data_IF_581575221831
#
_entry.id   IF_581575221831
#
_cell.length_a   1.000
_cell.length_b   1.000
_cell.length_c   1.000
_cell.angle_alpha   90.00
_cell.angle_beta   90.00
_cell.angle_gamma   90.00
#
_symmetry.space_group_name_H-M   'P 1'
#
loop_
_entity.id
_entity.type
_entity.pdbx_description
1 polymer ?
#
# COMPACT_ATOMS: atom_id res chain seq x y z
N UNK A 1 -10.69 -18.44 -8.98
CA UNK A 1 -10.08 -17.18 -9.11
C UNK A 1 -10.45 -16.74 -7.20
N UNK A 2 -9.41 -15.95 -7.03
CA UNK A 2 -9.18 -15.84 -5.09
C UNK A 2 -10.21 -14.27 -5.27
N UNK A 3 -10.53 -14.04 -4.20
CA UNK A 3 -10.93 -12.48 -3.36
C UNK A 3 -9.70 -11.29 -3.90
N UNK A 4 -8.51 -12.23 -3.57
CA UNK A 4 -7.31 -11.12 -4.04
C UNK A 4 -7.28 -11.18 -5.77
N UNK A 5 -7.29 -11.75 -6.37
CA UNK A 5 -7.00 -11.79 -7.82
C UNK A 5 -8.14 -11.31 -8.79
N UNK A 6 -9.34 -11.32 -8.18
CA UNK A 6 -10.84 -10.16 -8.65
C UNK A 6 -10.31 -8.85 -8.17
N UNK A 7 -9.57 -8.70 -6.60
CA UNK A 7 -9.29 -7.43 -6.28
C UNK A 7 -8.48 -6.66 -7.15
N UNK A 8 -6.97 -7.61 -7.52
CA UNK A 8 -6.12 -7.03 -8.94
C UNK A 8 -6.90 -6.82 -10.14
N UNK A 9 -7.39 -7.53 -10.58
CA UNK A 9 -8.32 -7.61 -11.74
C UNK A 9 -8.65 -5.73 -11.56
N UNK A 10 -9.66 -5.98 -10.80
CA UNK A 10 -10.61 -4.45 -10.75
C UNK A 10 -9.46 -3.34 -10.53
N UNK A 11 -8.25 -3.39 -9.98
CA UNK A 11 -6.90 -2.17 -10.05
C UNK A 11 -6.10 -2.47 -11.66
N UNK A 12 -6.64 -3.29 -11.78
CA UNK A 12 -5.61 -3.57 -13.28
C UNK A 12 -6.10 -3.32 -14.44
N UNK A 13 -7.54 -3.21 -14.28
CA UNK A 13 -8.78 -3.16 -15.36
C UNK A 13 -9.33 -1.56 -15.79
N UNK A 14 -8.92 -0.87 -15.35
CA UNK A 14 -8.91 0.88 -14.83
C UNK A 14 -8.22 1.75 -15.15
N UNK A 15 -8.20 3.02 -15.45
CA UNK A 15 -7.14 3.94 -15.50
C UNK A 15 -5.76 3.80 -15.10
N UNK A 16 -4.81 4.00 -15.91
CA UNK A 16 -3.20 3.36 -14.98
C UNK A 16 -2.80 2.14 -14.96
N UNK A 17 -4.05 1.47 -15.72
CA UNK A 17 -3.93 -0.15 -15.27
C UNK A 17 -2.31 -0.68 -15.73
N UNK A 18 -1.46 -0.04 -16.14
CA UNK A 18 -0.09 -0.52 -16.44
C UNK A 18 0.73 -0.23 -15.07
N UNK A 19 0.53 0.95 -14.65
CA UNK A 19 1.10 1.08 -13.20
C UNK A 19 0.95 0.19 -11.99
N UNK A 20 -0.34 0.43 -12.01
CA UNK A 20 -0.77 -0.66 -10.86
C UNK A 20 -0.43 -2.15 -11.26
N UNK A 21 -0.60 -2.93 -12.40
CA UNK A 21 0.67 -3.95 -12.79
C UNK A 21 1.94 -3.32 -12.40
N UNK A 22 2.54 -3.29 -12.64
CA UNK A 22 3.92 -2.39 -12.35
C UNK A 22 4.19 -2.25 -10.63
N UNK A 23 3.38 -1.88 -10.08
CA UNK A 23 3.41 -1.40 -8.24
C UNK A 23 3.25 -2.51 -7.79
N UNK A 24 1.96 -3.44 -8.51
CA UNK A 24 2.02 -5.48 -7.58
C UNK A 24 2.74 -5.54 -7.66
N UNK A 25 3.63 -6.19 -9.27
CA UNK A 25 4.58 -6.79 -9.50
C UNK A 25 6.30 -6.55 -8.75
N UNK A 26 6.22 -5.14 -8.44
CA UNK A 26 7.35 -4.93 -7.87
C UNK A 26 7.16 -5.78 -5.98
N UNK A 27 6.19 -5.06 -5.50
CA UNK A 27 5.57 -5.81 -4.11
C UNK A 27 5.83 -6.86 -4.29
N UNK A 28 5.05 -8.05 -4.99
CA UNK A 28 5.30 -9.89 -5.03
C UNK A 28 6.41 -9.89 -5.51
N UNK A 29 7.30 -9.13 -5.89
CA UNK A 29 8.75 -9.97 -6.47
C UNK A 29 9.61 -9.46 -5.21
N UNK A 30 9.28 -9.03 -4.21
CA UNK A 30 9.97 -8.28 -2.89
C UNK A 30 9.25 -9.65 -2.24
N UNK A 31 8.64 -10.23 -2.11
CA UNK A 31 7.79 -11.63 -1.34
C UNK A 31 6.96 -11.23 -0.21
N UNK A 32 6.39 -10.01 -0.71
CA UNK A 32 4.95 -9.52 -0.08
C UNK A 32 4.00 -9.88 -0.28
N UNK A 33 3.32 -10.66 0.59
CA UNK A 33 2.06 -11.33 0.10
C UNK A 33 0.60 -10.79 -0.12
N UNK A 34 0.17 -10.41 -0.77
CA UNK A 34 -1.43 -9.87 -1.12
C UNK A 34 -2.60 -10.62 -0.50
N UNK A 35 -3.17 -9.72 0.24
CA UNK A 35 -4.73 -10.21 0.84
C UNK A 35 -5.55 -9.25 0.78
N UNK A 36 -6.61 -10.04 -0.61
CA UNK A 36 -7.54 -9.29 -0.95
C UNK A 36 -8.78 -9.04 0.56
N UNK A 37 -9.25 -8.33 0.44
CA UNK A 37 -10.13 -8.22 1.32
C UNK A 37 -11.57 -7.72 1.37
N UNK A 38 -12.39 -8.07 1.14
CA UNK A 38 -13.55 -8.43 0.07
C UNK A 38 -14.52 -7.51 0.50
N UNK A 39 -14.81 -7.03 1.73
CA UNK A 39 -15.64 -6.04 2.71
C UNK A 39 -15.29 -4.73 2.27
N UNK A 40 -13.90 -4.48 2.08
CA UNK A 40 -13.32 -2.80 1.99
C UNK A 40 -13.16 -2.85 0.67
N UNK A 41 -13.18 -3.37 -0.17
CA UNK A 41 -12.29 -3.42 -1.78
C UNK A 41 -10.77 -2.74 -1.51
N UNK A 42 -10.21 -3.56 -0.03
CA UNK A 42 -8.70 -3.05 -0.02
C UNK A 42 -8.40 -4.29 -0.58
N UNK A 43 -6.97 -4.26 -1.10
CA UNK A 43 -5.65 -4.97 -1.32
C UNK A 43 -4.58 -4.63 -0.22
N UNK A 44 -4.51 -5.35 0.67
CA UNK A 44 -3.61 -5.66 1.66
C UNK A 44 -2.42 -6.31 1.08
N UNK A 45 -0.88 -5.65 1.64
CA UNK A 45 0.54 -6.05 1.36
C UNK A 45 1.39 -6.80 2.45
N UNK A 46 1.49 -7.58 2.70
CA UNK A 46 2.00 -8.33 3.88
C UNK A 46 3.29 -8.95 3.72
N UNK A 47 4.14 -8.70 4.95
CA UNK A 47 5.16 -9.24 5.10
C UNK A 47 5.72 -9.95 6.65
N UNK A 48 6.09 -10.70 6.58
CA UNK A 48 6.26 -11.91 7.19
C UNK A 48 7.72 -11.67 7.58
N UNK A 49 8.46 -11.14 8.30
CA UNK A 49 9.80 -11.09 9.63
C UNK A 49 10.11 -12.87 9.60
N UNK A 50 11.15 -12.72 10.09
CA UNK A 50 12.25 -13.43 10.28
C UNK A 50 11.53 -14.49 11.78
N UNK A 51 10.96 -13.55 12.65
CA UNK A 51 10.38 -14.16 13.95
C UNK A 51 8.91 -14.75 13.53
N UNK A 52 8.31 -14.97 12.33
CA UNK A 52 6.69 -15.14 12.14
C UNK A 52 6.36 -13.94 12.20
N UNK A 53 6.19 -12.70 12.82
CA UNK A 53 5.05 -11.72 12.98
C UNK A 53 4.82 -11.14 11.58
N UNK A 54 3.49 -11.44 11.25
CA UNK A 54 2.85 -10.42 9.95
C UNK A 54 2.80 -9.49 10.13
N UNK A 55 3.24 -8.43 9.18
CA UNK A 55 2.90 -6.67 9.04
C UNK A 55 2.79 -6.68 7.83
N UNK A 56 1.89 -5.40 7.51
CA UNK A 56 1.18 -4.42 6.72
C UNK A 56 2.05 -3.49 6.67
N UNK A 57 1.72 -3.86 5.56
CA UNK A 57 3.12 -2.62 4.70
C UNK A 57 2.36 -2.11 3.62
N UNK A 58 1.60 -2.34 3.16
CA UNK A 58 0.90 -1.36 2.23
C UNK A 58 -0.88 -1.73 1.97
N UNK A 59 -2.20 -0.88 2.03
CA UNK A 59 -3.11 -0.95 1.83
C UNK A 59 -3.34 -0.23 0.76
N UNK A 60 -4.08 -0.98 -0.48
CA UNK A 60 -4.18 0.04 -1.38
C UNK A 60 -6.06 -0.56 -2.04
N UNK A 61 -6.84 0.93 -1.93
CA UNK A 61 -8.36 1.04 -1.78
C UNK A 61 -8.40 1.35 -3.09
N UNK A 62 -9.77 1.05 -3.92
CA UNK A 62 -11.09 1.21 -4.54
C UNK A 62 -12.16 1.94 -4.34
N UNK A 63 -11.90 2.94 -4.00
CA UNK A 63 -13.01 4.02 -3.39
C UNK A 63 -13.56 4.65 -2.11
N UNK A 64 -12.28 5.69 -2.16
CA UNK A 64 -11.54 6.60 -3.30
C UNK A 64 -10.13 5.81 -3.58
N UNK A 65 -9.51 5.86 -4.96
CA UNK A 65 -8.60 5.42 -5.13
C UNK A 65 -7.01 5.54 -3.98
N UNK A 66 -7.08 4.73 -3.29
CA UNK A 66 -6.29 5.39 -1.78
C UNK A 66 -4.64 4.33 -1.99
N UNK A 67 -3.92 4.73 -1.41
CA UNK A 67 -2.23 4.07 -0.79
C UNK A 67 -2.24 4.52 0.51
N UNK A 68 -2.44 3.64 1.46
CA UNK A 68 -2.24 3.91 2.89
C UNK A 68 -1.27 3.09 3.45
N UNK A 69 -0.45 3.44 4.26
CA UNK A 69 0.40 2.90 5.38
C UNK A 69 0.16 2.73 6.46
N UNK A 70 -0.13 1.55 6.85
CA UNK A 70 -0.86 0.89 8.24
C UNK A 70 0.24 1.09 9.30
N UNK A 71 -0.13 0.99 10.19
CA UNK A 71 0.60 1.35 11.34
C UNK A 71 1.31 0.12 12.31
N UNK A 72 1.01 -0.97 11.79
CA UNK A 72 1.55 -2.14 12.18
C UNK A 72 3.12 -2.02 12.13
N UNK A 73 3.42 -1.78 10.67
CA UNK A 73 4.70 -1.13 10.48
C UNK A 73 5.33 -0.04 10.54
N UNK A 74 4.41 1.25 9.70
CA UNK A 74 5.05 2.37 9.80
C UNK A 74 5.02 2.83 10.87
N UNK A 75 4.67 2.84 12.29
CA UNK A 75 4.56 3.58 13.94
C UNK A 75 5.96 3.32 14.37
N UNK A 76 6.30 2.38 13.92
CA UNK A 76 8.47 2.22 14.32
C UNK A 76 9.26 2.55 13.28
N UNK A 77 8.65 3.09 12.34
CA UNK A 77 9.15 3.79 10.98
C UNK A 77 8.86 4.97 10.81
N UNK A 78 8.11 6.13 11.40
CA UNK A 78 7.27 7.52 11.39
C UNK A 78 8.09 8.15 10.62
N UNK A 79 9.54 7.95 10.68
CA UNK A 79 10.66 9.25 10.43
C UNK A 79 11.04 9.16 9.01
N UNK A 80 10.56 7.74 8.21
CA UNK A 80 11.15 7.29 6.87
C UNK A 80 9.66 7.73 6.40
N UNK A 81 8.51 7.22 6.70
CA UNK A 81 7.08 7.67 6.61
C UNK A 81 6.87 9.00 6.04
N UNK A 82 7.26 9.61 7.40
CA UNK A 82 7.09 10.84 7.09
C UNK A 82 8.25 11.61 5.89
N UNK A 83 9.32 11.27 5.54
CA UNK A 83 9.79 11.95 4.76
C UNK A 83 9.61 11.04 2.70
N UNK A 84 8.83 10.27 3.12
CA UNK A 84 7.76 9.99 1.62
C UNK A 84 6.83 10.69 1.74
N UNK A 85 5.92 10.80 2.80
CA UNK A 85 4.65 11.61 2.13
C UNK A 85 4.92 13.26 2.34
N UNK A 86 6.62 13.76 2.68
CA UNK A 86 6.73 15.07 2.74
C UNK A 86 6.72 15.30 0.94
N UNK A 87 6.64 14.45 0.00
CA UNK A 87 6.89 14.41 -1.65
C UNK A 87 5.66 14.80 -1.98
N UNK A 88 4.19 14.13 -1.24
CA UNK A 88 2.81 14.65 -1.70
C UNK A 88 2.53 16.29 -1.47
N UNK A 89 1.94 17.10 -2.16
CA UNK A 89 1.10 17.69 -1.71
C UNK A 89 0.01 17.69 -0.59
N UNK A 90 -0.32 18.73 -0.02
CA UNK A 90 -1.62 18.30 1.29
C UNK A 90 -2.56 17.57 0.69
N UNK A 91 -3.27 18.52 -0.44
CA UNK A 91 -4.57 17.87 -1.63
C UNK A 91 -4.54 16.16 -2.33
N UNK A 92 -3.24 16.13 -2.18
CA UNK A 92 -2.98 14.63 -2.24
C UNK A 92 -2.68 13.77 -0.96
N UNK A 93 -3.32 14.17 0.08
CA UNK A 93 -2.78 13.76 1.09
C UNK A 93 -3.99 13.50 2.16
N UNK A 94 -5.18 13.14 2.10
CA UNK A 94 -6.76 12.91 2.29
C UNK A 94 -6.06 12.77 4.12
N UNK A 95 -7.56 13.33 4.80
CA UNK A 95 -6.99 13.41 6.27
C UNK A 95 -7.56 11.83 6.26
N UNK A 96 -7.05 11.38 7.80
CA UNK A 96 -7.49 9.46 7.85
C UNK A 96 -9.13 9.63 8.66
N UNK A 97 -9.58 9.33 7.99
CA UNK A 97 -11.07 9.30 8.17
C UNK A 97 -11.32 8.26 9.44
N UNK A 98 -11.12 8.76 10.43
CA UNK A 98 -12.79 8.36 11.51
C UNK A 98 -13.38 7.36 11.88
N UNK A 99 -12.96 5.80 12.20
CA UNK A 99 -13.83 4.63 12.75
C UNK A 99 -15.16 4.21 11.79
N UNK A 100 -14.52 3.82 10.65
CA UNK A 100 -15.29 2.35 10.23
C UNK A 100 -14.61 1.29 9.73
N UNK A 101 -14.64 -0.26 10.91
CA UNK A 101 -14.09 -1.25 10.91
C UNK A 101 -12.60 -1.82 10.43
N UNK A 102 -12.03 -1.63 11.69
CA UNK A 102 -11.29 -2.72 12.13
C UNK A 102 -9.91 -3.41 11.58
N UNK A 103 -9.11 -3.05 10.16
CA UNK A 103 -7.72 -3.08 10.15
C UNK A 103 -7.09 -1.48 10.57
N UNK A 104 -6.66 -1.88 11.95
CA UNK A 104 -6.19 -0.83 12.77
C UNK A 104 -5.23 -0.11 11.91
N UNK A 105 -6.17 1.00 12.15
CA UNK A 105 -5.38 2.77 11.29
C UNK A 105 -3.62 2.53 10.63
N UNK A 106 -4.25 3.83 9.47
CA UNK A 106 -3.12 4.07 8.74
C UNK A 106 -2.16 4.91 9.29
N UNK A 107 -0.94 5.05 9.39
CA UNK A 107 0.05 6.25 9.78
C UNK A 107 0.26 7.21 8.79
N UNK A 108 -0.04 7.17 7.62
CA UNK A 108 -0.67 7.73 6.45
C UNK A 108 -0.69 7.44 5.21
N UNK A 109 -1.92 8.36 4.15
CA UNK A 109 -2.46 7.83 3.30
C UNK A 109 -1.98 8.67 2.34
N UNK A 110 -2.35 8.61 1.09
CA UNK A 110 -1.96 9.38 -0.57
C UNK A 110 -3.18 8.91 -1.49
N UNK A 111 -3.47 9.84 -1.89
CA UNK A 111 -4.42 9.47 -3.14
C UNK A 111 -4.06 8.78 -4.56
N UNK A 112 -4.01 8.06 -5.16
CA UNK A 112 -3.70 7.45 -6.23
C UNK A 112 -4.55 8.16 -7.59
N UNK A 113 -3.65 9.28 -7.97
CA UNK A 113 -3.93 10.10 -9.36
C UNK A 113 -2.87 9.57 -10.43
N UNK A 114 -3.15 10.23 -11.55
CA UNK A 114 -1.74 10.38 -12.65
C UNK A 114 -0.86 11.19 -12.30
N UNK A 115 -0.73 11.72 -11.44
CA UNK A 115 0.28 12.84 -10.81
C UNK A 115 0.74 12.11 -9.53
N UNK A 116 0.36 11.25 -8.80
CA UNK A 116 0.63 10.88 -7.64
C UNK A 116 1.70 9.38 -8.18
N UNK A 117 0.87 8.53 -8.84
CA UNK A 117 1.33 7.54 -9.34
C UNK A 117 2.55 7.11 -9.75
N UNK A 118 3.62 7.57 -10.02
CA UNK A 118 4.88 7.14 -10.63
C UNK A 118 5.89 7.52 -9.74
N UNK A 119 5.39 8.58 -8.27
CA UNK A 119 5.98 8.61 -6.54
C UNK A 119 5.80 7.41 -5.67
N UNK A 120 4.48 7.54 -5.82
CA UNK A 120 3.94 6.09 -5.41
C UNK A 120 4.82 4.65 -5.95
N UNK A 121 4.99 4.62 -7.14
CA UNK A 121 6.00 3.31 -7.25
C UNK A 121 7.40 3.47 -7.16
N UNK A 122 8.02 4.40 -7.14
CA UNK A 122 8.97 4.59 -6.70
C UNK A 122 9.25 4.01 -4.50
N UNK A 123 8.05 5.27 -4.30
CA UNK A 123 8.19 4.64 -3.06
C UNK A 123 8.35 3.21 -2.69
N UNK A 124 6.96 1.96 -3.16
CA UNK A 124 7.28 1.27 -3.14
C UNK A 124 8.34 0.16 -3.65
N UNK A 125 8.93 0.33 -4.22
CA UNK A 125 10.35 0.03 -4.56
C UNK A 125 11.43 0.09 -3.63
N UNK A 126 11.78 1.24 -3.19
CA UNK A 126 12.54 1.60 -1.84
C UNK A 126 11.84 0.78 -1.09
N UNK A 127 10.79 1.01 -0.40
CA UNK A 127 10.13 0.30 0.77
C UNK A 127 10.58 -1.26 0.44
N UNK A 128 10.68 -1.68 -0.77
CA UNK A 128 10.33 -3.64 -1.07
C UNK A 128 12.33 -3.53 -0.75
N UNK A 129 12.81 -2.42 -1.20
CA UNK A 129 14.43 -2.84 -1.45
C UNK A 129 15.05 -2.77 -0.07
N UNK A 130 14.16 -2.04 0.63
CA UNK A 130 14.74 -1.72 2.55
C UNK A 130 14.40 -3.30 2.85
N UNK A 131 13.82 -3.62 2.41
CA UNK A 131 12.84 -5.02 3.53
C UNK A 131 13.41 -6.47 2.81
N UNK A 132 14.35 -6.31 1.63
CA UNK A 132 14.63 -7.38 1.20
C UNK A 132 16.25 -7.68 1.83
N UNK A 133 16.58 -6.07 2.55
CA UNK A 133 18.03 -6.42 2.72
C UNK A 133 18.42 -6.37 4.14
N UNK A 134 17.33 -6.41 4.77
CA UNK A 134 16.95 -6.66 6.81
C UNK A 134 17.00 -8.46 6.59
N UNK A 135 17.41 -9.20 6.16
CA UNK A 135 18.05 -10.40 6.36
C UNK A 135 19.38 -10.46 6.51
#
# INVERSE_FOLDING_TARGET
MTETDKLKDKFTNGLSSQRFIEIFSTIEESGLQALGKSNTTTLLYQYRDPSGEVLDIFAFRLGPALISFPRSYWLKHKAKLNGYLAQFSEFDKPALEGFISTSQYSAGQVKITRNTIEQILAICTEVCHTLSTIE
#
